data_IF_127456279819
#
_entry.id   IF_127456279819
#
_cell.length_a   1.000
_cell.length_b   1.000
_cell.length_c   1.000
_cell.angle_alpha   90.00
_cell.angle_beta   90.00
_cell.angle_gamma   90.00
#
_symmetry.space_group_name_H-M   'P 1'
#
loop_
_entity.id
_entity.type
_entity.pdbx_description
1 polymer ?
#
# COMPACT_ATOMS: atom_id res chain seq x y z
N UNK A 1 2.40 -12.53 19.47
CA UNK A 1 4.06 -11.83 19.18
C UNK A 1 3.67 -11.14 17.23
N UNK A 2 4.34 -10.02 17.00
CA UNK A 2 4.85 -9.79 15.86
C UNK A 2 5.60 -9.87 15.53
N UNK A 3 6.42 -10.55 14.66
CA UNK A 3 7.44 -11.46 13.74
C UNK A 3 7.76 -11.09 11.86
N UNK A 4 8.89 -11.33 12.09
CA UNK A 4 9.12 -11.19 10.10
C UNK A 4 8.91 -12.68 9.38
N UNK A 5 8.17 -12.65 8.28
CA UNK A 5 8.44 -14.47 7.93
C UNK A 5 9.83 -14.88 7.37
N UNK A 6 9.72 -16.13 8.73
CA UNK A 6 11.27 -16.76 8.50
C UNK A 6 11.85 -17.78 7.88
N UNK A 7 11.49 -18.92 7.64
CA UNK A 7 12.42 -20.12 7.41
C UNK A 7 11.26 -20.76 6.02
N UNK A 8 11.55 -21.14 5.20
CA UNK A 8 11.14 -22.08 4.06
C UNK A 8 10.47 -23.24 4.29
N UNK A 9 9.08 -23.58 3.77
CA UNK A 9 8.88 -24.50 4.07
C UNK A 9 8.25 -24.88 5.05
N UNK A 10 7.89 -23.38 6.15
CA UNK A 10 7.21 -23.59 7.54
C UNK A 10 5.62 -23.07 7.08
N UNK A 11 4.97 -23.34 8.27
CA UNK A 11 3.24 -22.72 8.08
C UNK A 11 3.27 -21.08 7.86
N UNK A 12 4.05 -20.32 8.34
CA UNK A 12 4.50 -18.91 8.13
C UNK A 12 4.41 -18.53 6.73
N UNK A 13 5.71 -19.55 5.98
CA UNK A 13 5.55 -19.15 4.31
C UNK A 13 4.48 -19.78 3.45
N UNK A 14 3.70 -20.60 3.96
CA UNK A 14 2.30 -21.00 3.29
C UNK A 14 1.52 -19.47 3.25
N UNK A 15 1.48 -19.18 4.60
CA UNK A 15 1.30 -17.52 5.07
C UNK A 15 1.20 -16.52 4.17
N UNK A 16 2.47 -16.69 3.86
CA UNK A 16 3.28 -15.18 3.49
C UNK A 16 2.31 -15.40 1.35
N UNK A 17 3.04 -16.76 1.42
CA UNK A 17 2.34 -17.37 0.04
C UNK A 17 0.96 -17.06 -0.69
N UNK A 18 0.02 -17.49 0.15
CA UNK A 18 -1.35 -17.93 0.08
C UNK A 18 -2.00 -16.45 0.63
N UNK A 19 -1.50 -15.42 1.50
CA UNK A 19 -2.13 -14.15 2.10
C UNK A 19 -2.83 -15.13 3.30
N UNK A 20 -3.41 -16.14 3.39
CA UNK A 20 -4.51 -16.96 3.92
C UNK A 20 -4.14 -16.84 5.63
N UNK A 21 -5.18 -16.90 6.21
CA UNK A 21 -4.88 -16.61 7.55
C UNK A 21 -4.87 -18.41 8.72
N UNK A 22 -4.45 -18.71 9.29
CA UNK A 22 -4.16 -19.63 10.26
C UNK A 22 -5.78 -19.37 11.43
N UNK A 23 -6.25 -20.55 11.64
CA UNK A 23 -7.17 -20.59 12.48
C UNK A 23 -6.95 -22.10 13.38
N UNK A 24 -6.81 -22.28 14.56
CA UNK A 24 -6.99 -23.27 15.29
C UNK A 24 -7.72 -23.47 16.70
N UNK A 25 -9.02 -23.24 16.77
CA UNK A 25 -9.78 -22.90 17.67
C UNK A 25 -9.32 -24.14 19.15
N UNK A 26 -8.88 -25.31 18.77
CA UNK A 26 -8.64 -26.52 19.59
C UNK A 26 -7.43 -27.13 18.79
N UNK A 27 -6.11 -27.23 19.70
CA UNK A 27 -5.01 -28.08 19.20
C UNK A 27 -5.00 -29.31 19.51
N UNK A 28 -5.76 -29.60 20.22
CA UNK A 28 -6.27 -30.99 20.87
C UNK A 28 -7.57 -31.54 20.10
N UNK A 29 -7.97 -31.09 19.46
CA UNK A 29 -8.85 -31.94 18.23
C UNK A 29 -8.29 -31.76 16.77
N UNK A 30 -7.79 -32.85 16.33
CA UNK A 30 -7.86 -32.81 15.19
C UNK A 30 -8.99 -32.02 13.85
N UNK A 31 -9.81 -32.01 14.23
CA UNK A 31 -11.20 -31.33 12.92
C UNK A 31 -10.73 -30.26 13.10
N UNK A 32 -9.92 -29.36 14.04
CA UNK A 32 -9.82 -27.88 14.12
C UNK A 32 -8.82 -27.74 13.17
N UNK A 33 -7.96 -28.12 12.66
CA UNK A 33 -6.89 -28.26 11.95
C UNK A 33 -7.49 -28.39 10.58
N UNK A 34 -8.68 -28.43 9.95
CA UNK A 34 -9.47 -28.65 8.87
C UNK A 34 -10.99 -27.59 8.28
N UNK A 35 -10.28 -26.12 8.40
CA UNK A 35 -11.42 -25.87 8.34
C UNK A 35 -12.46 -25.46 7.14
N UNK A 36 -13.71 -25.17 7.27
CA UNK A 36 -14.65 -25.27 6.56
C UNK A 36 -14.43 -24.28 5.32
N UNK A 37 -13.92 -22.82 6.34
CA UNK A 37 -13.66 -21.40 5.00
C UNK A 37 -12.33 -21.50 4.62
N UNK A 38 -12.61 -21.56 2.89
CA UNK A 38 -11.56 -21.50 1.87
C UNK A 38 -10.68 -20.47 2.28
N UNK A 39 -10.80 -18.95 2.74
CA UNK A 39 -10.19 -18.11 3.71
C UNK A 39 -8.96 -18.28 4.19
N UNK A 40 -9.28 -19.55 5.10
CA UNK A 40 -8.06 -20.42 6.02
C UNK A 40 -7.20 -21.38 5.30
N UNK A 41 -6.44 -21.19 5.91
CA UNK A 41 -5.05 -22.42 5.78
C UNK A 41 -5.99 -23.96 6.37
N UNK A 42 -6.09 -24.64 5.09
CA UNK A 42 -6.51 -26.18 5.90
C UNK A 42 -5.08 -26.69 6.41
N UNK A 43 -4.98 -26.46 7.84
CA UNK A 43 -3.08 -26.98 8.64
C UNK A 43 -3.12 -27.87 8.10
N UNK A 44 -4.31 -29.02 8.37
CA UNK A 44 -4.25 -29.92 7.90
C UNK A 44 -3.98 -31.04 6.57
N UNK A 45 -3.92 -30.86 6.06
CA UNK A 45 -3.75 -30.59 4.79
C UNK A 45 -2.31 -30.33 4.39
N UNK A 46 -1.97 -28.94 5.07
CA UNK A 46 -0.21 -28.49 4.68
C UNK A 46 0.74 -29.35 5.92
N UNK A 47 -0.10 -30.06 7.18
CA UNK A 47 0.85 -31.21 8.14
C UNK A 47 1.03 -32.38 7.29
N UNK A 48 0.33 -33.23 6.70
CA UNK A 48 -0.17 -34.14 6.24
C UNK A 48 0.31 -35.35 7.32
N UNK A 49 0.86 -36.08 6.89
CA UNK A 49 1.58 -37.23 7.75
C UNK A 49 2.01 -36.97 9.10
N UNK A 50 2.36 -35.50 9.48
CA UNK A 50 2.93 -35.27 10.81
C UNK A 50 1.77 -34.36 11.36
N UNK A 51 0.29 -34.33 10.85
CA UNK A 51 -0.62 -33.58 11.95
C UNK A 51 -0.45 -34.47 13.76
N UNK A 52 -0.29 -35.39 13.35
CA UNK A 52 -0.13 -36.03 14.86
C UNK A 52 1.27 -35.57 16.12
N UNK A 53 2.33 -35.31 15.51
CA UNK A 53 3.72 -34.80 15.76
C UNK A 53 2.99 -33.40 15.77
N UNK A 54 2.52 -32.73 15.43
CA UNK A 54 2.17 -31.15 15.59
C UNK A 54 1.17 -30.84 17.18
N UNK A 55 0.40 -31.96 16.87
CA UNK A 55 -0.82 -32.16 18.15
C UNK A 55 0.46 -32.28 19.16
N UNK A 56 0.97 -33.32 19.80
CA UNK A 56 1.68 -33.66 20.40
C UNK A 56 2.82 -31.84 20.70
N UNK A 57 3.62 -31.58 19.69
CA UNK A 57 4.28 -30.62 20.43
C UNK A 57 3.18 -28.92 20.73
N UNK A 58 2.06 -28.96 20.26
CA UNK A 58 1.17 -27.92 21.06
C UNK A 58 0.72 -28.18 22.70
N UNK A 59 0.89 -29.74 22.75
CA UNK A 59 0.66 -30.12 24.00
C UNK A 59 1.39 -30.23 24.70
N UNK A 60 2.62 -30.49 24.21
CA UNK A 60 4.02 -30.06 25.07
C UNK A 60 3.89 -28.81 25.74
N UNK A 61 3.59 -27.65 24.93
CA UNK A 61 4.31 -26.68 24.66
C UNK A 61 2.82 -25.71 25.47
N UNK A 62 2.21 -26.59 26.12
CA UNK A 62 0.50 -26.17 26.60
C UNK A 62 -0.28 -24.95 26.01
N UNK A 63 -0.23 -25.06 24.47
CA UNK A 63 -0.89 -24.39 23.56
C UNK A 63 -2.06 -25.22 23.49
N UNK A 64 -3.54 -24.45 23.61
CA UNK A 64 -4.67 -24.87 23.70
C UNK A 64 -5.33 -24.23 22.20
N UNK A 65 -4.62 -23.13 21.84
CA UNK A 65 -5.74 -22.63 20.40
C UNK A 65 -4.42 -22.10 19.70
N UNK A 66 -5.14 -21.31 18.57
CA UNK A 66 -3.42 -20.84 17.86
C UNK A 66 -4.66 -19.68 16.89
N UNK A 67 -4.29 -18.43 16.52
CA UNK A 67 -4.81 -17.67 15.32
C UNK A 67 -3.43 -17.11 14.81
N UNK A 68 -2.83 -17.54 13.66
CA UNK A 68 -2.42 -16.68 12.94
C UNK A 68 -2.59 -15.68 11.46
N UNK A 69 -2.75 -14.46 11.84
CA UNK A 69 -2.78 -13.60 10.43
C UNK A 69 -1.60 -12.66 9.88
N UNK A 70 -1.70 -12.41 8.43
CA UNK A 70 -0.33 -11.93 8.02
C UNK A 70 -0.80 -10.32 7.72
N UNK A 71 0.11 -9.98 7.93
CA UNK A 71 0.49 -8.41 8.13
C UNK A 71 0.12 -7.77 6.62
N UNK A 72 -0.70 -7.58 6.08
CA UNK A 72 -0.46 -6.83 4.05
C UNK A 72 -0.52 -5.80 3.93
N UNK A 73 0.77 -5.02 3.56
CA UNK A 73 1.33 -3.60 2.78
C UNK A 73 0.25 -3.25 1.49
N UNK A 74 -0.43 -2.65 1.42
CA UNK A 74 -0.83 -2.77 0.27
C UNK A 74 0.38 -1.28 -0.11
N UNK A 75 0.85 -1.21 -1.17
CA UNK A 75 1.38 -0.18 -1.76
C UNK A 75 0.76 0.20 -2.85
N UNK A 76 1.04 2.00 -3.06
CA UNK A 76 0.54 2.95 -3.79
C UNK A 76 0.13 2.77 -4.83
N UNK A 77 0.76 1.21 -5.56
CA UNK A 77 0.68 0.59 -7.48
C UNK A 77 -0.58 -0.34 -6.99
N UNK A 78 -1.04 -0.24 -6.06
CA UNK A 78 -1.96 -1.57 -5.49
C UNK A 78 -1.47 -2.67 -5.48
N UNK A 79 -0.10 -3.10 -5.35
CA UNK A 79 0.14 -4.75 -4.98
C UNK A 79 0.29 -4.55 -3.78
N UNK A 80 -0.16 -5.93 -3.34
CA UNK A 80 -0.38 -6.24 -2.12
C UNK A 80 0.85 -7.24 -1.43
N UNK A 81 1.83 -6.67 -0.72
CA UNK A 81 3.15 -7.36 -0.50
C UNK A 81 2.44 -7.71 1.12
N UNK A 82 2.89 -9.10 1.64
CA UNK A 82 2.99 -9.32 2.96
C UNK A 82 4.33 -8.99 3.68
N UNK A 83 4.32 -8.22 4.73
CA UNK A 83 5.49 -7.74 5.63
C UNK A 83 5.65 -8.18 7.00
N UNK A 84 5.14 -8.86 7.46
CA UNK A 84 5.23 -10.15 8.80
C UNK A 84 3.65 -10.19 8.67
N UNK A 85 3.67 -10.97 10.19
CA UNK A 85 2.47 -11.58 11.00
C UNK A 85 1.97 -11.28 12.07
N UNK A 86 0.74 -11.23 12.64
CA UNK A 86 0.40 -11.64 14.14
C UNK A 86 0.15 -13.12 14.13
N UNK A 87 0.63 -13.25 15.64
CA UNK A 87 0.64 -14.49 16.69
C UNK A 87 0.23 -14.46 17.65
N UNK A 88 -1.36 -15.09 17.64
CA UNK A 88 -1.92 -15.61 18.78
C UNK A 88 -1.86 -16.79 19.16
N UNK A 89 -1.63 -17.44 20.63
CA UNK A 89 -1.54 -18.52 21.11
C UNK A 89 -2.37 -18.41 22.51
N UNK A 90 -2.81 -19.42 23.01
CA UNK A 90 -3.39 -19.54 24.22
C UNK A 90 -3.28 -20.52 25.01
N UNK A 91 -3.20 -20.44 26.31
CA UNK A 91 -2.41 -21.59 26.94
C UNK A 91 -3.98 -22.13 28.23
N UNK A 92 -5.04 -21.33 27.88
CA UNK A 92 -6.11 -21.40 29.05
C UNK A 92 -6.95 -21.05 28.48
N UNK A 93 -7.77 -21.31 27.00
CA UNK A 93 -8.87 -21.24 26.98
C UNK A 93 -8.91 -21.35 25.10
N UNK A 94 -10.18 -21.99 24.81
CA UNK A 94 -10.28 -21.85 22.89
C UNK A 94 -10.65 -20.76 22.64
N UNK A 95 -9.99 -20.44 21.22
CA UNK A 95 -10.22 -19.22 20.88
C UNK A 95 -11.11 -19.38 19.94
N UNK A 96 -12.36 -18.52 19.86
CA UNK A 96 -13.46 -18.11 18.52
C UNK A 96 -12.70 -17.46 17.39
N UNK A 97 -13.49 -18.11 16.46
CA UNK A 97 -13.21 -17.30 15.01
C UNK A 97 -13.26 -15.86 15.05
N UNK A 98 -14.01 -15.06 16.09
CA UNK A 98 -13.99 -13.79 16.09
C UNK A 98 -12.51 -13.04 16.18
N UNK A 99 -11.75 -13.64 16.73
CA UNK A 99 -10.60 -13.27 16.94
C UNK A 99 -9.82 -12.94 16.02
N UNK A 100 -9.81 -13.43 14.54
CA UNK A 100 -8.90 -13.15 13.74
C UNK A 100 -9.46 -11.58 13.07
N UNK A 101 -11.06 -11.65 13.04
CA UNK A 101 -11.31 -9.99 13.06
C UNK A 101 -11.04 -9.03 13.51
N UNK A 102 -10.32 -9.48 14.66
CA UNK A 102 -9.89 -8.40 15.56
C UNK A 102 -8.55 -8.16 15.53
N UNK A 103 -7.86 -9.19 15.34
CA UNK A 103 -6.35 -9.47 14.68
C UNK A 103 -6.35 -8.81 13.42
N UNK A 104 -7.49 -8.46 12.59
CA UNK A 104 -7.37 -7.89 11.57
C UNK A 104 -7.32 -6.55 11.05
N UNK A 105 -8.25 -5.82 12.46
CA UNK A 105 -7.98 -4.81 12.70
C UNK A 105 -7.16 -4.26 13.40
N UNK A 106 -6.47 -4.60 14.19
CA UNK A 106 -4.86 -4.54 14.53
C UNK A 106 -3.86 -4.10 13.74
N UNK A 107 -4.10 -5.65 13.13
CA UNK A 107 -3.21 -5.19 11.76
C UNK A 107 -3.46 -3.77 10.67
N UNK A 108 -4.64 -3.67 10.60
CA UNK A 108 -5.08 -2.70 9.30
C UNK A 108 -4.60 -1.08 10.56
N UNK A 109 -4.45 -1.33 11.73
CA UNK A 109 -4.28 0.29 12.15
C UNK A 109 -2.47 0.35 12.56
N UNK A 110 -1.68 -1.03 12.71
CA UNK A 110 -0.70 -0.93 12.47
C UNK A 110 -0.28 -0.58 11.27
N UNK A 111 -0.15 -0.56 9.76
CA UNK A 111 -0.68 -0.78 8.61
C UNK A 111 -0.37 0.77 8.25
N UNK A 112 -1.65 1.45 8.87
CA UNK A 112 -1.79 3.00 9.13
C UNK A 112 -0.49 3.44 9.65
N UNK A 113 0.11 3.41 10.92
CA UNK A 113 0.96 3.83 12.09
C UNK A 113 2.30 3.85 10.83
N UNK A 114 2.26 2.47 10.33
CA UNK A 114 3.51 1.94 9.84
C UNK A 114 3.61 3.53 8.20
N UNK A 115 2.24 3.36 7.83
CA UNK A 115 2.26 4.89 6.67
C UNK A 115 2.63 5.86 7.22
N UNK A 116 1.98 6.11 8.44
CA UNK A 116 2.02 7.35 8.56
C UNK A 116 3.14 7.91 8.82
N UNK A 117 4.05 7.14 9.39
CA UNK A 117 4.96 6.90 10.10
C UNK A 117 6.53 7.25 8.85
N UNK A 118 6.21 6.54 7.96
CA UNK A 118 6.94 6.82 6.51
C UNK A 118 7.29 8.11 5.38
N UNK A 119 5.69 8.52 6.07
CA UNK A 119 5.11 9.54 5.36
C UNK A 119 5.93 11.13 5.43
N UNK A 120 6.55 11.28 4.83
CA UNK A 120 7.48 12.68 4.92
C UNK A 120 6.90 14.00 4.31
N UNK A 121 5.97 14.63 5.15
CA UNK A 121 4.93 15.72 4.39
C UNK A 121 5.96 16.87 4.26
N UNK A 122 6.58 17.44 3.05
CA UNK A 122 6.90 18.65 2.32
C UNK A 122 5.74 19.79 2.45
N UNK A 123 5.89 21.06 3.00
CA UNK A 123 4.92 21.89 2.76
C UNK A 123 4.92 22.88 1.64
N UNK A 124 6.63 23.04 1.10
CA UNK A 124 7.08 23.75 -0.20
C UNK A 124 6.29 23.41 -1.23
N UNK A 125 5.99 24.68 -1.78
CA UNK A 125 5.60 24.58 -3.34
C UNK A 125 6.30 24.38 -4.27
N UNK A 126 6.41 23.53 -5.01
CA UNK A 126 7.26 22.73 -6.16
C UNK A 126 6.40 23.50 -7.93
N UNK A 127 7.01 23.78 -8.72
CA UNK A 127 6.87 24.16 -9.73
C UNK A 127 6.41 23.45 -10.92
N UNK A 128 5.01 23.44 -11.55
CA UNK A 128 4.12 22.64 -12.49
C UNK A 128 4.92 23.11 -13.87
N UNK A 129 5.66 22.58 -14.28
CA UNK A 129 6.43 23.34 -16.12
C UNK A 129 5.76 22.81 -17.23
N UNK A 130 5.09 21.27 -17.03
CA UNK A 130 3.89 21.41 -18.07
C UNK A 130 3.00 20.40 -17.13
N UNK A 131 2.24 19.90 -17.92
CA UNK A 131 0.77 19.19 -17.42
C UNK A 131 -0.23 18.67 -18.45
N UNK A 132 -0.48 17.61 -18.66
CA UNK A 132 -1.73 16.81 -19.61
C UNK A 132 -2.54 16.18 -18.49
N UNK A 133 -3.52 15.18 -19.51
CA UNK A 133 -4.90 14.47 -18.78
C UNK A 133 -4.15 13.39 -17.81
N UNK A 134 -2.45 13.22 -18.23
CA UNK A 134 -1.65 11.63 -18.11
C UNK A 134 -0.86 11.76 -16.93
N UNK A 135 -0.35 13.14 -17.13
CA UNK A 135 1.10 13.16 -16.38
C UNK A 135 1.23 14.57 -16.16
N UNK A 136 2.56 14.97 -16.04
CA UNK A 136 3.03 16.42 -15.50
C UNK A 136 4.68 16.39 -15.29
N UNK A 137 5.31 17.34 -15.71
CA UNK A 137 6.47 17.63 -15.45
C UNK A 137 6.65 18.63 -14.57
N UNK A 138 7.09 18.39 -13.53
CA UNK A 138 7.70 19.35 -12.32
C UNK A 138 8.78 19.72 -12.01
N UNK A 139 9.15 20.87 -11.57
CA UNK A 139 10.46 21.08 -10.94
C UNK A 139 10.50 21.11 -9.85
N UNK A 140 11.37 20.56 -9.38
CA UNK A 140 11.58 19.72 -7.52
C UNK A 140 12.89 20.92 -7.51
N UNK A 141 12.79 21.99 -6.32
CA UNK A 141 13.93 23.41 -6.25
C UNK A 141 14.26 22.93 -4.72
N UNK A 142 13.56 22.12 -3.66
CA UNK A 142 14.24 21.54 -2.64
C UNK A 142 15.47 20.79 -2.64
N UNK A 143 16.27 20.41 -2.13
CA UNK A 143 17.49 19.40 -2.42
C UNK A 143 16.92 18.16 -1.62
N UNK A 144 16.46 18.07 -0.14
CA UNK A 144 16.24 16.93 0.00
C UNK A 144 15.01 15.94 -0.51
N UNK A 145 14.19 17.03 -1.04
CA UNK A 145 13.10 16.66 -1.52
C UNK A 145 13.08 15.67 -2.66
N UNK A 146 14.23 16.66 -3.69
CA UNK A 146 15.10 15.70 -4.65
C UNK A 146 15.79 14.86 -4.77
N UNK A 147 16.34 14.49 -3.41
CA UNK A 147 17.28 13.42 -2.76
C UNK A 147 16.18 11.88 -2.88
N UNK A 148 14.81 12.30 -1.99
CA UNK A 148 14.11 11.38 -1.52
C UNK A 148 13.59 10.80 -2.51
N UNK A 149 12.64 11.44 -3.83
CA UNK A 149 12.12 11.46 -4.79
C UNK A 149 12.85 10.60 -5.61
N UNK A 150 14.00 10.97 -6.23
CA UNK A 150 14.95 9.94 -6.98
C UNK A 150 15.44 8.16 -6.25
N UNK A 151 14.70 8.09 -5.05
CA UNK A 151 14.78 6.59 -4.55
C UNK A 151 13.31 6.10 -4.58
N UNK A 152 12.26 7.08 -4.61
CA UNK A 152 10.77 6.67 -4.97
C UNK A 152 10.61 6.17 -6.47
N UNK A 153 9.59 5.00 -6.24
CA UNK A 153 8.52 4.70 -7.78
C UNK A 153 7.31 5.89 -8.00
N UNK A 154 7.15 6.49 -6.73
CA UNK A 154 5.93 7.44 -6.90
C UNK A 154 5.19 8.29 -5.74
N UNK A 155 4.69 8.99 -5.16
CA UNK A 155 4.26 10.08 -4.49
C UNK A 155 3.01 10.46 -4.76
N UNK A 156 2.24 10.73 -3.22
CA UNK A 156 1.32 11.40 -3.62
C UNK A 156 1.68 12.86 -2.77
N UNK A 157 0.95 13.74 -3.99
CA UNK A 157 0.94 15.30 -3.59
C UNK A 157 -0.81 16.09 -4.15
N UNK A 158 -0.68 17.49 -3.52
CA UNK A 158 -1.75 18.14 -4.12
C UNK A 158 -1.17 19.05 -5.50
N UNK A 159 -2.22 19.00 -6.56
CA UNK A 159 -2.43 19.98 -7.55
C UNK A 159 -2.82 21.31 -7.15
N UNK A 160 -2.88 22.14 -7.04
CA UNK A 160 -2.96 23.89 -7.11
C UNK A 160 -3.31 24.38 -8.21
N UNK A 161 -5.00 24.68 -8.51
CA UNK A 161 -5.23 25.06 -8.91
C UNK A 161 -6.00 26.72 -8.99
N UNK A 162 -5.77 27.51 -9.59
CA UNK A 162 -5.66 29.53 -9.52
C UNK A 162 -7.31 29.05 -9.02
N UNK A 163 -7.51 29.13 -7.45
CA UNK A 163 -9.49 29.41 -7.12
C UNK A 163 -9.81 28.53 -6.69
N UNK A 164 -9.73 27.29 -6.95
CA UNK A 164 -10.09 25.80 -6.42
C UNK A 164 -9.24 25.06 -5.19
N UNK A 165 -10.18 24.39 -4.43
CA UNK A 165 -9.52 23.62 -3.73
C UNK A 165 -8.47 22.58 -4.35
N UNK A 166 -7.48 22.31 -3.54
CA UNK A 166 -6.21 21.65 -4.13
C UNK A 166 -6.55 19.73 -4.63
N UNK A 167 -6.26 19.50 -5.60
CA UNK A 167 -6.04 17.97 -5.91
C UNK A 167 -5.45 17.22 -5.15
N UNK A 168 -5.99 16.21 -4.99
CA UNK A 168 -4.35 15.59 -4.57
C UNK A 168 -4.68 14.05 -5.34
N UNK A 169 -3.11 13.69 -5.72
CA UNK A 169 -3.05 12.92 -6.79
C UNK A 169 -2.16 12.13 -6.54
N UNK A 170 -2.09 10.84 -6.72
CA UNK A 170 -0.83 9.78 -6.52
C UNK A 170 -0.55 9.52 -8.06
N UNK A 171 0.95 10.47 -7.88
CA UNK A 171 1.90 10.21 -9.36
C UNK A 171 2.66 9.35 -9.05
N UNK A 172 3.00 8.84 -10.18
CA UNK A 172 4.71 7.52 -11.08
C UNK A 172 5.51 8.43 -11.19
N UNK A 173 6.89 8.36 -10.44
CA UNK A 173 8.00 8.87 -10.84
C UNK A 173 8.58 8.06 -12.31
N UNK A 174 8.60 8.77 -13.68
CA UNK A 174 8.48 7.85 -14.76
C UNK A 174 10.30 8.01 -15.13
N UNK A 175 10.68 9.36 -15.21
CA UNK A 175 11.74 10.10 -15.32
C UNK A 175 12.15 10.91 -14.33
N UNK A 176 13.63 11.04 -14.02
CA UNK A 176 13.99 12.34 -13.26
C UNK A 176 15.29 12.59 -13.29
N UNK A 177 15.77 14.24 -13.49
CA UNK A 177 17.09 14.21 -13.88
C UNK A 177 17.37 15.83 -13.34
N UNK A 178 18.43 16.22 -12.74
CA UNK A 178 19.14 17.32 -11.87
C UNK A 178 19.70 17.90 -13.03
N UNK A 179 19.16 19.49 -13.30
CA UNK A 179 19.68 20.21 -13.64
C UNK A 179 21.30 20.76 -13.63
N UNK A 180 21.73 21.73 -14.20
CA UNK A 180 23.00 22.09 -13.70
C UNK A 180 22.54 23.34 -12.27
N UNK A 181 21.90 24.31 -12.09
CA UNK A 181 21.70 24.62 -11.23
C UNK A 181 20.84 24.09 -9.68
N UNK A 182 20.92 22.41 -10.07
CA UNK A 182 20.67 21.52 -8.75
C UNK A 182 19.24 21.08 -8.67
N UNK A 183 18.71 21.88 -9.34
CA UNK A 183 17.19 21.39 -9.20
C UNK A 183 16.80 20.01 -9.83
N UNK A 184 15.59 19.18 -9.54
CA UNK A 184 15.17 17.90 -10.10
C UNK A 184 14.01 18.41 -11.01
N UNK A 185 14.39 17.75 -12.01
CA UNK A 185 13.55 18.32 -13.33
C UNK A 185 12.60 16.22 -13.09
N UNK A 186 11.22 16.30 -12.77
CA UNK A 186 10.36 14.93 -12.86
C UNK A 186 9.09 14.68 -13.65
N UNK A 187 9.40 13.77 -14.40
CA UNK A 187 7.76 13.48 -15.40
C UNK A 187 7.24 12.34 -14.25
N UNK A 188 6.03 13.01 -14.40
CA UNK A 188 5.33 12.04 -13.50
C UNK A 188 4.07 11.54 -14.35
N UNK A 189 4.00 10.43 -14.00
CA UNK A 189 2.88 10.04 -14.68
C UNK A 189 1.60 10.02 -13.60
N UNK A 190 0.60 10.37 -14.03
CA UNK A 190 -0.61 10.26 -12.84
C UNK A 190 -1.13 8.08 -12.78
N UNK A 191 -1.36 8.05 -11.43
CA UNK A 191 -1.54 6.86 -11.14
C UNK A 191 -2.78 6.51 -10.52
N UNK A 192 -3.41 7.93 -9.76
CA UNK A 192 -4.86 7.72 -9.32
C UNK A 192 -5.00 8.97 -8.44
N UNK A 193 -5.95 8.97 -7.79
CA UNK A 193 -6.93 10.16 -7.08
C UNK A 193 -7.01 9.70 -6.02
N UNK A 194 -7.33 11.15 -4.71
CA UNK A 194 -7.74 10.55 -3.72
C UNK A 194 -9.17 9.88 -3.68
N UNK A 195 -10.03 10.77 -4.57
CA UNK A 195 -11.41 10.93 -4.73
C UNK A 195 -11.31 10.22 -6.50
N UNK A 196 -11.76 8.80 -7.10
CA UNK A 196 -11.02 8.73 -7.99
C UNK A 196 -12.73 9.12 -9.08
N UNK A 197 -13.46 9.52 -8.55
CA UNK A 197 -14.66 10.11 -9.61
C UNK A 197 -14.38 11.97 -9.67
N UNK A 198 -14.69 11.95 -8.32
CA UNK A 198 -14.87 13.85 -8.00
C UNK A 198 -13.48 14.54 -8.28
N UNK A 199 -12.45 14.44 -7.91
CA UNK A 199 -10.75 15.31 -8.12
C UNK A 199 -10.72 14.65 -9.28
N UNK A 200 -10.74 13.45 -10.11
CA UNK A 200 -10.41 13.09 -11.57
C UNK A 200 -11.78 14.13 -12.29
N UNK A 201 -12.63 14.31 -11.83
CA UNK A 201 -13.16 14.77 -13.30
C UNK A 201 -13.19 16.65 -13.24
N UNK A 202 -12.63 17.30 -11.69
CA UNK A 202 -12.35 18.41 -11.46
C UNK A 202 -10.77 18.52 -12.57
N UNK A 203 -9.79 17.75 -12.07
CA UNK A 203 -8.74 17.65 -12.88
C UNK A 203 -8.50 17.63 -14.59
N UNK A 204 -9.76 16.98 -15.25
CA UNK A 204 -9.57 16.56 -16.34
C UNK A 204 -9.99 17.75 -16.44
N UNK A 205 -11.46 18.78 -16.15
CA UNK A 205 -12.03 19.80 -16.59
C UNK A 205 -11.04 21.08 -16.50
N UNK A 206 -10.01 21.20 -15.79
CA UNK A 206 -8.82 22.21 -15.84
C UNK A 206 -7.89 21.81 -16.64
N UNK A 207 -7.06 21.06 -17.17
CA UNK A 207 -6.80 20.71 -18.22
C UNK A 207 -7.18 21.02 -19.47
N UNK A 208 -8.42 20.62 -19.87
CA UNK A 208 -9.28 21.30 -20.98
C UNK A 208 -9.54 22.18 -21.14
N UNK A 209 -9.37 23.28 -20.12
CA UNK A 209 -9.72 25.11 -19.63
C UNK A 209 -8.18 25.43 -20.35
N UNK A 210 -7.57 24.99 -19.66
CA UNK A 210 -6.01 25.54 -19.94
C UNK A 210 -5.42 24.92 -21.44
N UNK A 211 -5.46 24.14 -22.24
CA UNK A 211 -5.54 24.14 -23.66
C UNK A 211 -6.00 24.81 -24.43
N UNK A 212 -7.49 24.85 -23.79
CA UNK A 212 -8.56 26.05 -24.92
C UNK A 212 -7.77 27.15 -24.59
N UNK A 213 -7.96 27.65 -23.51
CA UNK A 213 -6.81 29.11 -23.24
C UNK A 213 -5.56 29.40 -23.92
N UNK A 214 -4.79 27.92 -24.27
CA UNK A 214 -3.44 28.00 -24.78
C UNK A 214 -3.76 27.94 -26.23
N UNK A 215 -4.88 27.44 -26.50
CA UNK A 215 -5.06 27.93 -28.30
C UNK A 215 -5.54 28.93 -28.72
N UNK A 216 -6.96 29.54 -27.85
CA UNK A 216 -6.97 30.98 -27.97
C UNK A 216 -5.41 31.89 -27.99
N UNK A 217 -4.85 31.49 -27.08
CA UNK A 217 -3.15 32.75 -27.44
C UNK A 217 -2.69 32.47 -28.49
N UNK A 218 -2.45 31.27 -29.10
CA UNK A 218 -1.82 30.76 -30.14
C UNK A 218 -2.30 31.54 -31.29
N UNK A 219 -3.70 31.43 -31.14
CA UNK A 219 -4.23 32.22 -32.64
C UNK A 219 -4.07 33.49 -32.52
N UNK A 220 -4.62 34.06 -31.56
CA UNK A 220 -4.23 35.74 -31.57
C UNK A 220 -2.62 35.88 -31.73
N UNK A 221 -1.43 35.85 -31.67
CA UNK A 221 -0.69 35.53 -31.60
C UNK A 221 -0.06 35.48 -33.06
N UNK A 222 -0.27 34.32 -33.66
CA UNK A 222 -0.12 34.43 -35.22
C UNK A 222 -1.04 35.50 -36.15
N UNK A 223 -2.21 35.73 -35.51
CA UNK A 223 -3.17 36.93 -36.35
C UNK A 223 -2.15 38.45 -35.99
N UNK A 224 -1.67 38.46 -34.50
CA UNK A 224 -0.92 40.18 -34.76
C UNK A 224 0.40 39.74 -35.25
N UNK A 225 0.86 38.64 -36.06
CA UNK A 225 2.40 38.86 -36.49
C UNK A 225 2.16 38.75 -38.26
N UNK A 226 0.92 38.81 -38.51
CA UNK A 226 0.45 38.73 -40.14
C UNK A 226 0.38 40.53 -40.12
#
# INVERSE_FOLDING_TARGET
>A
TIDVFGSRGTILDEIRKTGKALFVADTSDAVCYSPQNSELINYSKFLGQNLQKQIFDYRSKKVKSEAIVPVKYITHDRSVVPIGYLQVQSRTSKLDIQVIERLNQICEEMIEKIRQSNTVYVKERETIINISMTGMRVRIKNRDLATYLMRQSGFTFDVLFRGQAPITVYGLLRSAARTPDGNLICGVQIGGFSDDTSDRNRYQSNIRSLENSFKQQQELRLRASR
#
